data_IF_784248879825
#
_entry.id   IF_784248879825
#
_cell.length_a   1.000
_cell.length_b   1.000
_cell.length_c   1.000
_cell.angle_alpha   90.00
_cell.angle_beta   90.00
_cell.angle_gamma   90.00
#
_symmetry.space_group_name_H-M   'P 1'
#
loop_
_entity.id
_entity.type
_entity.pdbx_description
1 polymer ?
#
# COMPACT_ATOMS: atom_id res chain seq x y z
N UNK A 1 -5.25 -30.46 55.25
CA UNK A 1 -5.68 -28.25 54.42
C UNK A 1 -4.90 -28.32 53.50
N UNK A 2 -4.89 -28.52 52.35
CA UNK A 2 -5.99 -28.83 51.44
C UNK A 2 -5.76 -28.74 49.98
N UNK A 3 -5.29 -29.93 49.14
CA UNK A 3 -4.79 -29.79 47.79
C UNK A 3 -5.98 -29.20 46.85
N UNK A 4 -5.81 -28.69 45.93
CA UNK A 4 -6.63 -28.65 44.38
C UNK A 4 -5.77 -29.11 43.28
N UNK A 5 -5.54 -30.47 42.82
CA UNK A 5 -5.13 -30.59 41.90
C UNK A 5 -6.81 -31.16 40.49
N UNK A 6 -6.53 -30.53 39.65
CA UNK A 6 -7.80 -31.00 38.76
C UNK A 6 -6.88 -32.06 37.79
N UNK A 7 -8.05 -33.57 37.95
CA UNK A 7 -8.32 -34.60 37.40
C UNK A 7 -8.40 -34.23 35.65
N UNK A 8 -7.46 -35.13 34.99
CA UNK A 8 -8.54 -35.13 33.62
C UNK A 8 -8.96 -36.74 33.48
N UNK A 9 -9.97 -36.55 33.09
CA UNK A 9 -10.67 -37.99 33.03
C UNK A 9 -10.74 -38.29 31.37
N UNK A 10 -10.10 -39.85 30.87
CA UNK A 10 -10.70 -40.59 29.88
C UNK A 10 -11.12 -41.59 29.91
N UNK A 11 -12.39 -41.65 29.64
CA UNK A 11 -12.79 -43.54 29.41
C UNK A 11 -13.94 -43.35 28.00
N UNK A 12 -13.61 -44.82 27.12
CA UNK A 12 -13.82 -45.01 26.66
C UNK A 12 -15.40 -46.18 27.18
N UNK A 13 -16.19 -46.74 26.85
CA UNK A 13 -16.85 -47.61 25.76
C UNK A 13 -18.52 -48.31 25.74
N UNK A 14 -18.52 -48.68 24.75
CA UNK A 14 -19.54 -49.23 24.15
C UNK A 14 -21.09 -49.28 24.52
N UNK A 15 -22.28 -49.55 24.12
CA UNK A 15 -21.99 -50.10 22.14
C UNK A 15 -23.48 -50.48 22.22
N UNK A 16 -23.66 -51.27 20.86
CA UNK A 16 -24.91 -51.88 20.11
C UNK A 16 -25.79 -51.32 19.83
N UNK A 17 -26.77 -51.37 18.80
CA UNK A 17 -26.79 -52.22 17.46
C UNK A 17 -27.62 -52.10 16.45
N UNK A 18 -27.32 -52.85 15.28
CA UNK A 18 -28.20 -54.00 14.36
C UNK A 18 -28.93 -53.01 13.57
N UNK A 19 -29.43 -53.10 12.78
CA UNK A 19 -29.73 -54.82 11.52
C UNK A 19 -29.79 -54.12 10.12
N UNK A 20 -29.26 -54.68 8.77
CA UNK A 20 -29.57 -54.87 7.46
C UNK A 20 -30.02 -53.81 6.43
N UNK A 21 -29.71 -53.66 5.26
CA UNK A 21 -30.05 -54.94 4.22
C UNK A 21 -29.28 -54.86 3.10
N UNK A 22 -28.40 -55.82 1.99
CA UNK A 22 -27.63 -56.03 1.30
C UNK A 22 -28.52 -55.84 -0.01
N UNK A 23 -27.85 -55.72 -1.22
CA UNK A 23 -28.38 -55.21 -2.52
C UNK A 23 -28.93 -55.95 -3.93
N UNK A 24 -29.54 -54.91 -4.62
CA UNK A 24 -29.33 -55.55 -6.13
C UNK A 24 -29.35 -54.42 -7.06
N UNK A 25 -28.67 -54.03 -8.53
CA UNK A 25 -28.54 -54.96 -9.36
C UNK A 25 -28.17 -54.57 -10.80
N UNK A 26 -27.04 -54.86 -11.26
CA UNK A 26 -26.46 -54.65 -12.57
C UNK A 26 -27.67 -53.81 -13.93
N UNK A 27 -27.24 -53.02 -14.69
CA UNK A 27 -27.52 -53.12 -16.14
C UNK A 27 -26.65 -51.60 -17.09
N UNK A 28 -25.25 -52.01 -17.85
CA UNK A 28 -24.85 -52.82 -18.83
C UNK A 28 -25.68 -51.94 -20.19
N UNK A 29 -24.53 -50.71 -20.35
CA UNK A 29 -23.81 -50.03 -21.61
C UNK A 29 -24.88 -50.81 -22.88
N UNK A 30 -25.14 -50.49 -24.10
CA UNK A 30 -24.10 -50.00 -25.02
C UNK A 30 -24.25 -48.52 -25.88
N UNK A 31 -22.71 -48.41 -26.15
CA UNK A 31 -22.26 -47.77 -27.40
C UNK A 31 -22.73 -47.14 -28.34
N UNK A 32 -22.62 -45.47 -28.87
CA UNK A 32 -22.17 -45.60 -30.11
C UNK A 32 -21.35 -44.72 -30.75
N UNK A 33 -20.38 -45.16 -31.72
CA UNK A 33 -19.21 -44.42 -31.77
C UNK A 33 -19.26 -43.67 -33.58
N UNK A 34 -18.18 -42.81 -33.47
CA UNK A 34 -17.98 -41.92 -34.45
C UNK A 34 -18.32 -40.59 -34.63
N UNK A 35 -17.52 -39.29 -34.91
CA UNK A 35 -16.08 -39.41 -35.80
C UNK A 35 -15.55 -37.63 -36.06
N UNK A 36 -14.72 -37.60 -35.77
CA UNK A 36 -13.64 -37.07 -36.58
C UNK A 36 -14.06 -36.08 -37.95
N UNK A 37 -14.01 -34.95 -38.24
CA UNK A 37 -13.72 -34.55 -39.42
C UNK A 37 -12.77 -32.98 -38.93
N UNK A 38 -11.60 -33.11 -39.59
CA UNK A 38 -11.09 -32.09 -39.24
C UNK A 38 -10.80 -30.87 -40.64
N UNK A 39 -10.31 -30.19 -40.96
CA UNK A 39 -9.77 -28.96 -42.01
C UNK A 39 -10.50 -27.77 -42.35
N UNK A 40 -9.64 -26.76 -42.69
CA UNK A 40 -10.53 -25.58 -43.20
C UNK A 40 -9.96 -24.35 -43.28
N UNK A 41 -8.61 -24.22 -42.94
CA UNK A 41 -7.73 -22.64 -43.40
C UNK A 41 -7.92 -22.51 -44.63
N UNK A 42 -8.39 -21.08 -45.36
CA UNK A 42 -7.54 -20.33 -46.20
C UNK A 42 -6.81 -19.24 -46.13
N UNK A 43 -5.54 -19.41 -46.41
CA UNK A 43 -4.81 -18.25 -46.74
C UNK A 43 -4.83 -17.44 -48.24
N UNK A 44 -4.09 -16.52 -47.93
CA UNK A 44 -3.86 -15.50 -49.62
C UNK A 44 -4.78 -14.36 -50.01
N UNK A 45 -4.04 -13.57 -49.79
CA UNK A 45 -3.16 -12.44 -50.80
C UNK A 45 -4.72 -11.09 -51.19
N UNK A 46 -4.04 -10.02 -50.73
CA UNK A 46 -4.46 -8.96 -51.29
C UNK A 46 -3.93 -7.47 -50.83
N UNK A 47 -2.66 -6.75 -51.76
CA UNK A 47 -2.35 -5.68 -51.12
C UNK A 47 -3.06 -5.06 -52.52
N UNK A 48 -2.98 -3.66 -52.50
CA UNK A 48 -2.57 -2.89 -53.49
C UNK A 48 -1.81 -1.56 -52.42
N UNK A 49 -1.19 -1.04 -53.53
CA UNK A 49 -0.41 0.10 -53.76
C UNK A 49 -0.73 1.17 -53.45
N UNK A 50 0.27 2.12 -53.00
CA UNK A 50 0.61 4.09 -53.54
C UNK A 50 -0.76 4.57 -54.09
N UNK A 51 -1.01 5.83 -52.70
CA UNK A 51 -1.39 6.86 -53.40
C UNK A 51 -1.28 7.68 -52.61
N UNK A 52 -0.20 9.15 -52.71
CA UNK A 52 0.43 10.29 -52.41
C UNK A 52 -0.86 11.12 -52.79
N UNK A 53 -1.27 11.70 -52.32
CA UNK A 53 -1.58 13.00 -52.36
C UNK A 53 -1.79 14.33 -51.37
N UNK A 54 -1.45 15.76 -51.94
CA UNK A 54 -0.88 16.59 -50.78
C UNK A 54 -1.70 17.60 -50.56
N UNK A 55 -1.57 18.17 -49.06
CA UNK A 55 -2.17 19.97 -48.63
C UNK A 55 -3.31 20.36 -49.18
N UNK A 56 -4.17 20.11 -47.57
CA UNK A 56 -5.01 21.40 -47.36
C UNK A 56 -5.71 21.01 -45.98
N UNK A 57 -5.76 21.96 -44.49
CA UNK A 57 -5.14 23.59 -44.46
C UNK A 57 -4.84 23.35 -42.98
N UNK A 58 -3.66 24.18 -42.66
CA UNK A 58 -3.53 24.91 -41.89
C UNK A 58 -4.83 25.22 -40.79
N UNK A 59 -5.33 25.09 -39.72
CA UNK A 59 -6.22 25.59 -38.73
C UNK A 59 -5.13 26.65 -38.10
N UNK A 60 -5.21 28.42 -38.21
CA UNK A 60 -4.66 28.92 -37.22
C UNK A 60 -4.22 28.65 -35.85
N UNK A 61 -2.78 28.44 -35.59
CA UNK A 61 -2.52 28.09 -34.44
C UNK A 61 -2.57 29.01 -33.45
N UNK A 62 -4.29 28.97 -32.26
CA UNK A 62 -4.62 29.51 -31.12
C UNK A 62 -3.28 29.92 -30.76
N UNK A 63 -2.75 31.11 -30.55
CA UNK A 63 -1.37 31.35 -29.60
C UNK A 63 -1.37 31.46 -28.29
N UNK A 64 -0.88 30.47 -28.12
CA UNK A 64 -0.36 29.66 -26.76
C UNK A 64 0.30 30.64 -26.04
N UNK A 65 -0.17 31.85 -25.36
CA UNK A 65 0.95 32.21 -24.65
C UNK A 65 1.46 31.56 -23.78
N UNK A 66 2.84 31.81 -24.28
CA UNK A 66 3.69 31.15 -23.41
C UNK A 66 3.36 31.16 -21.89
N UNK A 67 2.71 31.13 -21.16
CA UNK A 67 2.84 31.34 -19.86
C UNK A 67 3.61 31.47 -18.60
N UNK A 68 4.92 32.17 -18.77
CA UNK A 68 6.03 31.94 -18.18
C UNK A 68 6.00 32.09 -16.89
N UNK A 69 5.80 30.73 -16.49
CA UNK A 69 5.33 30.04 -14.85
C UNK A 69 7.12 30.24 -14.25
N UNK A 70 7.76 30.54 -13.37
CA UNK A 70 8.71 30.35 -12.51
C UNK A 70 8.92 29.10 -12.19
N UNK A 71 9.45 28.23 -12.61
CA UNK A 71 9.64 26.89 -11.47
C UNK A 71 11.72 27.27 -11.26
N UNK A 72 11.82 26.84 -10.50
CA UNK A 72 13.33 26.88 -9.94
C UNK A 72 13.36 25.39 -9.72
N UNK A 73 14.11 24.71 -10.70
CA UNK A 73 14.63 23.18 -10.43
C UNK A 73 16.16 23.39 -9.07
N UNK A 74 15.97 22.38 -8.60
CA UNK A 74 16.87 22.63 -7.03
C UNK A 74 17.22 23.98 -6.52
N UNK A 75 16.28 24.08 -5.73
CA UNK A 75 16.22 25.21 -4.58
C UNK A 75 15.57 24.75 -2.88
N UNK A 76 16.24 25.70 -2.29
CA UNK A 76 15.57 25.06 -0.60
C UNK A 76 14.21 25.63 -0.87
N UNK A 77 13.74 24.62 -0.33
CA UNK A 77 12.20 24.47 -0.05
C UNK A 77 11.93 25.27 1.11
N UNK A 78 10.53 25.81 0.94
CA UNK A 78 10.50 26.89 2.21
C UNK A 78 9.73 25.52 3.49
N UNK A 79 10.82 26.04 4.65
CA UNK A 79 11.08 25.21 5.68
C UNK A 79 9.92 25.77 6.59
N UNK A 80 9.11 24.75 6.92
CA UNK A 80 8.17 25.63 7.99
C UNK A 80 8.85 25.31 9.39
N UNK A 81 9.39 24.53 9.81
CA UNK A 81 10.22 24.36 10.99
C UNK A 81 11.34 24.10 10.79
N UNK A 82 12.67 24.59 11.40
CA UNK A 82 14.11 23.88 11.11
C UNK A 82 13.94 22.65 11.94
N UNK A 83 13.82 21.47 12.12
CA UNK A 83 14.07 20.20 12.98
C UNK A 83 15.01 19.13 12.19
N UNK A 84 15.97 19.15 13.26
CA UNK A 84 17.04 17.71 13.23
C UNK A 84 17.47 17.81 12.42
N UNK A 85 18.33 18.41 12.05
CA UNK A 85 19.77 18.17 11.26
C UNK A 85 20.69 16.92 12.20
N UNK A 86 20.37 16.40 13.85
CA UNK A 86 21.09 15.48 14.18
C UNK A 86 19.71 14.78 14.60
N UNK A 87 18.69 13.80 14.38
CA UNK A 87 18.17 12.81 14.00
C UNK A 87 18.67 11.16 14.40
N UNK A 88 18.83 10.42 15.55
CA UNK A 88 19.46 9.66 15.61
C UNK A 88 19.12 8.43 14.30
N UNK A 89 19.89 7.74 13.36
CA UNK A 89 19.69 6.41 12.66
C UNK A 89 18.94 5.60 13.21
N UNK A 90 18.12 4.60 12.40
CA UNK A 90 17.75 3.57 13.03
C UNK A 90 18.67 2.51 13.92
N UNK A 91 19.99 2.94 13.74
CA UNK A 91 20.60 1.81 14.19
C UNK A 91 20.67 2.13 15.82
N UNK A 92 21.41 3.58 15.86
CA UNK A 92 21.90 4.15 16.82
C UNK A 92 20.43 4.02 17.91
N UNK A 93 18.95 4.31 17.45
CA UNK A 93 18.01 4.58 17.88
C UNK A 93 17.66 3.14 18.61
N UNK A 94 17.68 2.10 17.89
CA UNK A 94 17.75 0.71 18.39
C UNK A 94 18.72 0.10 19.44
N UNK A 95 19.96 0.80 19.34
CA UNK A 95 20.92 0.37 20.25
C UNK A 95 20.83 1.07 21.12
N UNK A 96 20.34 2.71 20.85
CA UNK A 96 20.54 3.13 22.86
C UNK A 96 19.31 2.80 23.93
N UNK A 97 18.31 2.05 23.07
CA UNK A 97 17.34 1.41 23.64
C UNK A 97 17.84 0.23 24.15
N UNK A 98 18.40 -0.73 23.21
CA UNK A 98 18.80 -2.14 23.81
C UNK A 98 19.80 -1.86 25.11
N UNK A 99 20.78 -1.01 24.90
CA UNK A 99 21.59 -0.75 26.35
C UNK A 99 20.53 -0.06 27.38
N UNK A 100 19.53 0.58 27.00
CA UNK A 100 18.74 0.82 28.31
C UNK A 100 18.16 -0.34 29.04
N UNK A 101 17.78 -1.09 28.38
CA UNK A 101 16.61 -2.25 28.22
C UNK A 101 17.79 -3.49 29.01
N UNK A 102 18.90 -3.43 28.59
CA UNK A 102 19.95 -4.75 29.10
C UNK A 102 19.99 -4.50 30.41
N UNK A 103 19.97 -5.80 31.45
CA UNK A 103 20.47 -5.77 33.35
C UNK A 103 21.93 -5.87 33.09
N UNK A 104 22.35 -5.04 34.56
CA UNK A 104 23.34 -4.46 35.02
C UNK A 104 24.18 -5.85 35.05
N UNK A 105 24.13 -6.65 35.17
CA UNK A 105 24.82 -7.83 35.56
C UNK A 105 24.79 -8.87 34.16
N UNK A 106 24.40 -8.14 32.99
CA UNK A 106 24.16 -9.31 32.12
C UNK A 106 25.90 -9.61 31.22
N UNK A 107 25.97 -11.09 30.98
CA UNK A 107 27.91 -11.28 30.73
C UNK A 107 27.62 -10.61 29.48
N UNK A 108 28.87 -10.25 28.77
CA UNK A 108 29.24 -10.14 27.53
C UNK A 108 28.17 -10.40 26.51
N UNK A 109 27.55 -9.55 25.60
CA UNK A 109 27.11 -10.25 24.29
C UNK A 109 27.81 -10.30 23.13
N UNK A 110 27.98 -10.88 22.32
CA UNK A 110 28.30 -10.91 21.19
C UNK A 110 28.53 -9.74 20.10
N UNK A 111 29.19 -8.78 20.39
CA UNK A 111 29.32 -7.37 19.01
C UNK A 111 28.68 -7.45 17.56
N UNK A 112 29.61 -8.67 17.44
CA UNK A 112 29.40 -9.24 15.92
C UNK A 112 27.92 -9.56 15.22
N UNK A 113 27.34 -10.55 16.50
CA UNK A 113 26.11 -10.95 16.52
C UNK A 113 25.56 -10.16 16.54
N UNK A 114 24.98 -8.70 17.49
CA UNK A 114 24.57 -7.29 17.37
C UNK A 114 24.47 -7.16 16.14
N UNK A 115 25.83 -6.70 15.43
CA UNK A 115 25.71 -6.07 14.13
C UNK A 115 25.27 -6.72 13.11
N UNK A 116 25.56 -7.89 12.92
CA UNK A 116 24.55 -8.50 11.70
C UNK A 116 23.03 -8.99 11.68
N UNK A 117 23.15 -8.72 13.01
CA UNK A 117 21.39 -8.94 13.40
C UNK A 117 20.82 -7.82 13.13
N UNK A 118 21.61 -6.04 13.37
CA UNK A 118 20.94 -4.90 12.81
C UNK A 118 20.85 -5.00 11.34
N UNK A 119 22.56 -5.73 10.98
CA UNK A 119 22.55 -5.40 9.49
C UNK A 119 21.17 -6.22 8.51
N UNK A 120 21.15 -7.41 9.12
CA UNK A 120 19.62 -8.02 8.45
C UNK A 120 18.18 -7.55 8.52
N UNK A 121 17.96 -6.68 9.44
CA UNK A 121 16.94 -5.78 9.95
C UNK A 121 16.53 -4.48 8.77
N UNK A 122 15.45 -4.37 8.56
CA UNK A 122 14.81 -3.56 7.41
C UNK A 122 15.15 -2.13 8.46
N UNK A 123 15.38 -1.00 8.09
CA UNK A 123 15.09 0.21 9.09
C UNK A 123 13.86 0.55 9.83
N UNK A 124 12.91 0.37 9.29
CA UNK A 124 11.41 0.20 9.51
C UNK A 124 11.28 -0.57 10.76
N UNK A 125 11.90 -1.72 10.63
CA UNK A 125 12.07 -2.61 11.80
C UNK A 125 12.54 -2.58 13.06
N UNK A 126 13.89 -1.54 12.83
CA UNK A 126 14.70 -1.23 13.97
C UNK A 126 13.83 -0.37 14.75
N UNK A 127 13.24 0.73 14.10
CA UNK A 127 12.82 1.84 14.74
C UNK A 127 11.54 1.18 15.47
N UNK A 128 10.71 0.61 14.97
CA UNK A 128 9.39 -0.12 15.46
C UNK A 128 9.71 -1.37 16.63
N UNK A 129 10.38 -2.02 16.64
CA UNK A 129 11.69 -2.24 17.83
C UNK A 129 11.64 -1.89 18.79
N UNK A 130 12.33 -0.48 18.55
CA UNK A 130 13.03 0.02 19.38
C UNK A 130 12.09 1.13 20.18
N UNK A 131 10.69 1.33 19.28
CA UNK A 131 9.67 2.21 20.22
C UNK A 131 8.73 0.94 20.54
N UNK A 132 8.87 -0.34 20.57
CA UNK A 132 7.94 -1.30 21.07
C UNK A 132 8.90 -1.62 22.47
N UNK A 133 9.93 -1.71 22.66
CA UNK A 133 10.39 -1.81 23.49
C UNK A 133 10.57 -0.65 24.87
N UNK A 134 10.96 1.30 24.20
CA UNK A 134 10.12 1.55 24.68
C UNK A 134 9.11 1.89 25.85
N UNK A 135 7.83 1.56 25.04
CA UNK A 135 6.62 1.11 25.76
C UNK A 135 6.77 0.17 27.01
N UNK A 136 7.17 -0.86 26.62
CA UNK A 136 7.69 -1.73 27.31
C UNK A 136 8.22 -1.82 28.71
N UNK A 137 9.26 -0.62 28.74
CA UNK A 137 10.33 -0.07 29.48
C UNK A 137 9.37 0.69 30.47
N UNK A 138 8.92 1.78 29.66
CA UNK A 138 7.61 2.71 30.36
C UNK A 138 6.65 1.76 31.54
N UNK A 139 6.51 0.91 30.72
CA UNK A 139 5.04 0.11 31.72
C UNK A 139 5.91 -0.74 32.48
N UNK A 140 6.90 -1.23 32.18
CA UNK A 140 7.60 -2.24 33.28
C UNK A 140 7.98 -1.16 34.44
N UNK A 141 8.73 0.00 34.42
CA UNK A 141 8.95 0.93 35.38
C UNK A 141 7.64 1.62 36.00
N UNK A 142 6.44 1.98 35.74
CA UNK A 142 4.89 2.57 35.78
C UNK A 142 4.82 0.95 37.13
N UNK A 143 4.91 -0.20 36.31
CA UNK A 143 4.04 -1.97 37.60
C UNK A 143 5.53 -2.08 38.45
N UNK A 144 7.09 -1.54 38.62
CA UNK A 144 7.76 -1.72 39.88
C UNK A 144 8.53 -3.39 39.15
N UNK A 145 8.12 -3.36 37.42
CA UNK A 145 8.51 -5.09 36.95
C UNK A 145 10.16 -4.92 36.64
N UNK A 146 10.69 -6.25 36.43
CA UNK A 146 11.86 -6.44 35.76
C UNK A 146 11.80 -6.15 34.37
N UNK A 147 12.51 -5.56 33.30
CA UNK A 147 11.77 -5.69 31.81
C UNK A 147 12.73 -6.95 31.12
N UNK A 148 13.83 -7.36 31.45
CA UNK A 148 14.66 -8.35 30.86
C UNK A 148 15.24 -9.24 31.70
N UNK A 149 15.42 -10.32 31.66
CA UNK A 149 14.81 -11.36 30.74
C UNK A 149 13.22 -11.26 31.37
N UNK A 150 12.47 -11.13 30.00
CA UNK A 150 10.98 -10.78 30.59
C UNK A 150 10.45 -12.06 31.36
N UNK A 151 9.53 -11.65 32.42
CA UNK A 151 8.58 -12.60 32.53
C UNK A 151 7.12 -13.10 32.16
N UNK A 152 6.71 -14.49 31.91
CA UNK A 152 6.16 -14.55 31.12
C UNK A 152 4.40 -14.26 31.45
N UNK A 153 4.62 -13.85 33.24
CA UNK A 153 3.21 -13.34 33.72
C UNK A 153 2.97 -12.01 33.64
N UNK A 154 4.26 -11.16 33.35
CA UNK A 154 4.66 -9.89 33.42
C UNK A 154 3.94 -9.59 31.45
N UNK A 155 4.43 -10.46 30.96
CA UNK A 155 3.93 -10.26 29.70
C UNK A 155 1.91 -9.99 29.23
N UNK A 156 1.82 -11.56 29.86
CA UNK A 156 0.40 -11.46 29.47
C UNK A 156 -0.06 -10.42 30.59
N UNK A 157 0.11 -9.50 31.77
CA UNK A 157 -0.07 -8.73 32.37
C UNK A 157 -0.25 -7.42 31.48
N UNK A 158 1.47 -7.13 31.01
CA UNK A 158 1.21 -6.10 29.53
C UNK A 158 0.27 -6.27 28.84
N UNK A 159 0.02 -7.70 28.39
CA UNK A 159 -1.29 -7.74 27.45
C UNK A 159 -2.06 -6.96 27.80
N UNK A 160 -3.16 -7.65 28.62
CA UNK A 160 -4.37 -7.21 29.20
C UNK A 160 -4.46 -5.51 29.53
N UNK A 161 -3.31 -5.32 29.76
CA UNK A 161 -3.44 -3.50 29.71
C UNK A 161 -3.56 -3.07 28.40
N UNK A 162 -2.74 -2.94 27.55
CA UNK A 162 -2.83 -3.13 26.03
C UNK A 162 -3.72 -3.11 25.24
N UNK A 163 -4.56 -4.30 26.48
CA UNK A 163 -6.24 -5.11 25.28
C UNK A 163 -7.24 -4.14 26.11
N UNK A 164 -7.26 -3.70 27.24
CA UNK A 164 -8.14 -2.53 28.03
C UNK A 164 -7.83 -1.11 27.41
N UNK A 165 -7.03 -0.61 27.34
CA UNK A 165 -6.74 0.38 26.31
C UNK A 165 -7.00 0.38 24.48
N UNK A 166 -7.70 -0.60 24.65
CA UNK A 166 -7.82 -0.39 22.97
C UNK A 166 -7.20 -0.76 21.76
N UNK A 167 -5.83 -1.63 22.23
CA UNK A 167 -5.20 -1.92 21.14
C UNK A 167 -5.10 -3.01 20.44
N UNK A 168 -5.40 -3.50 19.30
CA UNK A 168 -5.79 -4.45 18.22
C UNK A 168 -4.86 -5.57 18.15
N UNK A 169 -5.20 -6.99 17.70
CA UNK A 169 -4.11 -8.18 18.44
C UNK A 169 -3.48 -7.63 17.34
N UNK A 170 -3.44 -7.56 16.26
CA UNK A 170 -2.11 -7.26 15.59
C UNK A 170 -0.79 -6.23 16.12
N UNK A 171 -1.51 -5.45 16.80
CA UNK A 171 0.10 -4.51 17.47
C UNK A 171 0.34 -5.54 18.84
N UNK A 172 -0.65 -6.05 19.83
CA UNK A 172 -0.29 -7.16 20.36
C UNK A 172 0.41 -8.09 19.82
N UNK A 173 0.28 -8.86 18.88
CA UNK A 173 1.53 -9.78 18.74
C UNK A 173 2.65 -8.93 18.06
N UNK A 174 2.57 -7.73 17.17
CA UNK A 174 3.77 -7.40 17.05
C UNK A 174 4.48 -6.93 18.29
N UNK A 175 4.14 -6.25 19.45
CA UNK A 175 4.99 -6.17 20.54
C UNK A 175 5.71 -7.19 21.09
N UNK A 176 4.67 -8.70 20.91
CA UNK A 176 5.82 -9.54 21.50
C UNK A 176 6.85 -9.72 20.18
N UNK A 177 6.58 -9.85 19.36
CA UNK A 177 7.67 -10.63 18.04
C UNK A 177 8.74 -9.58 18.59
N UNK A 178 8.81 -8.01 18.67
CA UNK A 178 9.52 -7.16 19.14
C UNK A 178 10.23 -7.22 20.12
N UNK A 179 9.44 -8.06 21.15
CA UNK A 179 10.36 -8.33 22.62
C UNK A 179 10.78 -9.34 22.77
N UNK A 180 10.40 -10.56 21.49
CA UNK A 180 11.04 -11.94 21.03
C UNK A 180 12.01 -12.11 20.65
N UNK A 181 12.35 -10.47 19.50
CA UNK A 181 13.45 -9.94 18.90
C UNK A 181 14.23 -9.82 19.88
N UNK A 182 14.71 -8.71 20.22
CA UNK A 182 15.11 -7.85 21.81
C UNK A 182 15.83 -9.18 22.50
N UNK A 183 15.26 -10.35 23.20
CA UNK A 183 15.46 -11.44 23.83
C UNK A 183 16.10 -11.96 22.95
N UNK A 184 16.71 -12.24 21.77
CA UNK A 184 17.37 -12.62 20.99
C UNK A 184 18.65 -12.18 20.49
N UNK A 185 18.59 -11.02 20.34
CA UNK A 185 19.93 -9.93 19.86
C UNK A 185 20.94 -9.92 21.73
N UNK A 186 19.83 -10.12 22.62
CA UNK A 186 20.84 -10.05 24.11
C UNK A 186 20.81 -11.27 24.61
N UNK A 187 21.23 -12.79 23.63
CA UNK A 187 20.92 -13.98 24.19
C UNK A 187 19.97 -14.13 25.53
N UNK A 188 19.45 -13.68 25.50
CA UNK A 188 18.57 -13.82 26.55
C UNK A 188 17.11 -14.68 26.69
N UNK A 189 17.25 -15.73 25.73
CA UNK A 189 16.55 -16.79 25.24
C UNK A 189 16.22 -17.68 25.74
N UNK A 190 17.51 -18.37 26.53
CA UNK A 190 17.92 -19.88 27.27
C UNK A 190 16.94 -20.74 25.77
N UNK A 191 16.77 -22.32 26.42
CA UNK A 191 16.06 -23.11 25.97
C UNK A 191 14.62 -22.62 25.13
N UNK A 192 13.74 -21.84 26.22
CA UNK A 192 12.76 -21.37 25.81
C UNK A 192 12.41 -19.91 25.97
N UNK A 193 12.04 -19.12 25.08
CA UNK A 193 11.78 -17.74 25.12
C UNK A 193 10.76 -17.72 25.98
N UNK A 194 10.87 -16.22 27.00
CA UNK A 194 9.54 -16.10 27.26
C UNK A 194 8.44 -15.81 26.80
N UNK A 195 8.72 -14.82 25.88
CA UNK A 195 7.76 -14.59 24.76
C UNK A 195 6.84 -15.61 23.55
N UNK A 196 7.45 -16.80 23.75
CA UNK A 196 6.93 -18.28 23.32
C UNK A 196 6.11 -19.30 24.58
N UNK A 197 6.10 -18.29 25.74
CA UNK A 197 5.74 -19.33 26.98
C UNK A 197 3.96 -19.96 26.54
N UNK A 198 3.79 -20.82 26.97
CA UNK A 198 2.18 -21.33 27.10
C UNK A 198 1.18 -20.22 27.32
N UNK A 199 1.36 -19.40 28.00
CA UNK A 199 0.38 -18.52 28.48
C UNK A 199 0.04 -17.46 27.86
N UNK A 200 1.29 -16.98 27.13
CA UNK A 200 1.87 -15.36 26.07
C UNK A 200 0.54 -16.13 25.19
N UNK A 201 1.14 -17.05 24.21
CA UNK A 201 0.42 -17.67 22.99
C UNK A 201 -0.75 -17.67 23.17
N UNK A 202 -1.20 -18.67 24.94
CA UNK A 202 -3.22 -18.09 24.59
C UNK A 202 -3.85 -17.49 25.03
N UNK A 203 -3.00 -16.00 25.77
CA UNK A 203 -3.13 -14.96 26.30
C UNK A 203 -3.64 -14.17 24.16
N UNK A 204 -2.56 -14.05 23.71
CA UNK A 204 -2.84 -13.37 22.29
C UNK A 204 -3.79 -14.12 21.36
N UNK A 205 -4.33 -15.75 21.34
CA UNK A 205 -5.22 -16.06 20.74
C UNK A 205 -6.45 -16.23 21.73
N UNK A 206 -6.30 -16.08 23.18
CA UNK A 206 -7.83 -15.22 23.73
C UNK A 206 -8.56 -14.14 23.40
N UNK A 207 -7.37 -12.96 23.19
CA UNK A 207 -7.49 -11.67 22.84
C UNK A 207 -8.19 -11.89 21.28
N UNK A 208 -7.53 -12.76 20.05
CA UNK A 208 -8.11 -12.76 18.75
C UNK A 208 -9.22 -12.99 18.81
N UNK A 209 -9.70 -13.99 19.60
CA UNK A 209 -11.25 -14.26 19.58
C UNK A 209 -12.12 -13.60 20.13
N UNK A 210 -11.94 -12.78 21.28
CA UNK A 210 -13.00 -11.79 21.84
C UNK A 210 -13.13 -10.68 21.09
N UNK A 211 -11.78 -9.99 20.72
CA UNK A 211 -11.97 -8.52 19.68
C UNK A 211 -12.16 -8.89 18.11
N UNK A 212 -11.89 -10.36 17.69
CA UNK A 212 -12.15 -11.03 16.22
C UNK A 212 -10.32 -10.60 15.53
N UNK A 213 -9.73 -10.91 14.65
CA UNK A 213 -8.75 -10.93 13.98
C UNK A 213 -9.20 -10.14 12.76
N UNK A 214 -10.33 -9.58 12.71
CA UNK A 214 -9.92 -8.73 11.31
C UNK A 214 -10.05 -7.45 11.25
N UNK A 215 -8.72 -7.86 9.90
CA UNK A 215 -7.52 -6.17 9.48
C UNK A 215 -9.13 -5.10 8.93
N UNK A 216 -8.71 -4.39 9.21
CA UNK A 216 -9.50 -2.91 8.30
C UNK A 216 -8.37 -3.10 7.52
N UNK A 217 -8.98 -2.86 6.09
CA UNK A 217 -8.49 -2.44 4.39
C UNK A 217 -8.62 -1.26 4.30
N UNK A 218 -7.43 -0.63 3.78
CA UNK A 218 -7.64 0.46 3.71
C UNK A 218 -9.01 0.81 2.35
N UNK A 219 -9.57 1.96 2.21
CA UNK A 219 -10.61 2.34 1.02
C UNK A 219 -10.37 1.94 -0.26
N UNK A 220 -10.73 1.26 -1.10
CA UNK A 220 -10.48 1.21 -2.61
C UNK A 220 -10.40 2.62 -3.43
N UNK A 221 -9.43 3.03 -3.99
CA UNK A 221 -9.79 4.19 -5.16
C UNK A 221 -9.92 3.15 -6.30
N UNK A 222 -10.48 3.23 -7.04
CA UNK A 222 -11.52 2.10 -7.93
C UNK A 222 -10.73 2.88 -9.48
N UNK A 223 -10.50 2.76 -10.46
CA UNK A 223 -10.35 3.34 -11.73
C UNK A 223 -12.02 3.92 -12.43
N UNK A 224 -12.64 3.98 -12.03
CA UNK A 224 -14.19 4.47 -12.17
C UNK A 224 -14.37 4.74 -13.48
N UNK A 225 -15.71 4.79 -14.39
CA UNK A 225 -16.17 5.04 -15.70
C UNK A 225 -16.15 3.65 -16.45
N UNK A 226 -15.83 3.34 -17.52
CA UNK A 226 -15.27 2.43 -18.27
C UNK A 226 -14.89 0.54 -17.78
N UNK A 227 -14.35 0.86 -16.56
CA UNK A 227 -14.24 -0.32 -15.58
C UNK A 227 -15.17 -0.70 -14.11
N UNK A 228 -16.27 0.29 -14.47
CA UNK A 228 -17.87 -0.28 -14.00
C UNK A 228 -17.95 1.14 -12.70
N UNK A 229 -19.04 0.88 -12.69
CA UNK A 229 -19.33 2.76 -11.01
C UNK A 229 -19.02 2.24 -9.62
N UNK A 230 -17.65 3.07 -9.25
CA UNK A 230 -17.37 2.79 -8.08
C UNK A 230 -18.38 4.52 -7.90
N UNK A 231 -19.44 4.12 -6.51
CA UNK A 231 -19.34 5.20 -5.72
C UNK A 231 -18.55 5.54 -4.88
N UNK A 232 -18.37 7.47 -5.16
CA UNK A 232 -17.37 8.22 -4.24
C UNK A 232 -15.87 8.13 -5.11
N UNK A 233 -14.83 8.34 -4.73
CA UNK A 233 -13.95 8.54 -4.90
C UNK A 233 -13.47 7.42 -6.19
N UNK A 234 -13.31 8.02 -7.16
CA UNK A 234 -12.05 6.92 -8.34
C UNK A 234 -10.69 7.60 -8.83
N UNK A 235 -9.97 7.42 -9.59
CA UNK A 235 -8.90 7.41 -10.28
C UNK A 235 -9.47 8.63 -11.22
N UNK A 236 -10.11 8.26 -12.34
CA UNK A 236 -10.67 8.72 -13.09
C UNK A 236 -10.83 10.50 -12.53
N UNK A 237 -11.88 10.67 -11.47
CA UNK A 237 -12.11 11.80 -10.92
C UNK A 237 -10.69 12.40 -10.46
N UNK A 238 -10.08 11.86 -9.53
CA UNK A 238 -9.06 13.04 -9.22
C UNK A 238 -8.27 13.07 -10.54
N UNK A 239 -7.82 12.15 -11.17
CA UNK A 239 -7.19 12.66 -12.01
C UNK A 239 -7.70 13.91 -12.89
N UNK A 240 -9.21 14.15 -13.29
CA UNK A 240 -9.68 15.15 -13.53
C UNK A 240 -9.39 16.35 -12.61
N UNK A 241 -9.26 15.98 -11.18
CA UNK A 241 -9.30 17.25 -10.69
C UNK A 241 -7.58 18.26 -10.27
N UNK A 242 -6.85 17.04 -10.98
CA UNK A 242 -5.84 17.39 -10.74
C UNK A 242 -5.47 18.92 -11.93
N UNK A 243 -4.72 19.71 -10.97
CA UNK A 243 -4.23 20.88 -11.64
C UNK A 243 -3.43 20.97 -12.90
N UNK A 244 -3.54 22.16 -13.72
CA UNK A 244 -2.52 22.06 -14.48
C UNK A 244 -1.19 22.85 -14.41
N UNK A 245 -1.01 23.43 -12.88
CA UNK A 245 0.12 23.84 -12.45
C UNK A 245 1.25 22.86 -12.22
N UNK A 246 2.44 23.07 -11.89
CA UNK A 246 3.91 21.92 -12.25
C UNK A 246 3.37 21.15 -10.74
N UNK A 247 2.16 21.25 -9.50
CA UNK A 247 2.36 20.75 -8.19
C UNK A 247 1.10 19.62 -8.98
N UNK A 248 -0.05 19.97 -9.62
CA UNK A 248 -0.93 19.28 -10.16
C UNK A 248 -0.55 18.03 -11.46
N UNK A 249 0.42 18.75 -12.29
CA UNK A 249 0.96 17.65 -13.42
C UNK A 249 2.01 16.88 -12.44
N UNK A 250 2.77 17.22 -11.44
CA UNK A 250 3.16 16.07 -10.13
C UNK A 250 2.20 14.78 -10.15
N UNK A 251 1.17 15.59 -9.57
CA UNK A 251 0.24 14.44 -8.80
C UNK A 251 -0.79 13.62 -9.55
N UNK A 252 -0.98 13.95 -10.85
CA UNK A 252 -1.58 13.25 -12.44
C UNK A 252 -0.62 12.30 -12.29
N UNK A 253 0.63 12.37 -12.50
CA UNK A 253 1.92 11.39 -13.05
C UNK A 253 2.13 10.20 -11.71
N UNK A 254 1.87 10.96 -10.23
CA UNK A 254 2.05 10.09 -9.29
C UNK A 254 0.84 8.74 -9.22
N UNK A 255 -0.26 9.41 -9.50
CA UNK A 255 -1.50 8.78 -9.27
C UNK A 255 -1.60 7.66 -10.26
N UNK A 256 -1.40 8.17 -11.48
CA UNK A 256 -1.25 7.45 -12.75
C UNK A 256 -0.78 6.46 -12.70
N UNK A 257 0.87 6.76 -12.53
CA UNK A 257 2.15 5.47 -12.48
C UNK A 257 1.16 4.94 -11.02
N UNK A 258 1.16 4.94 -10.26
CA UNK A 258 0.75 4.46 -8.29
C UNK A 258 -0.14 3.17 -8.66
N UNK A 259 -1.70 3.64 -9.56
CA UNK A 259 -2.49 2.73 -9.60
C UNK A 259 -1.86 2.00 -11.01
N UNK A 260 -1.48 1.83 -12.12
CA UNK A 260 -0.81 1.07 -13.17
C UNK A 260 0.13 0.04 -12.42
N UNK A 261 0.68 0.15 -11.86
CA UNK A 261 2.00 -0.37 -11.29
C UNK A 261 1.56 -0.96 -9.96
N UNK A 262 0.46 -0.84 -9.09
CA UNK A 262 -0.32 -1.33 -8.15
C UNK A 262 0.93 -1.05 -6.90
N UNK A 263 1.70 -0.37 -6.66
CA UNK A 263 3.04 0.19 -6.20
C UNK A 263 2.78 0.09 -4.28
N UNK A 264 3.60 -0.80 -3.52
CA UNK A 264 3.54 0.04 -2.10
C UNK A 264 4.29 1.63 -2.25
N UNK A 265 3.96 2.67 -1.15
CA UNK A 265 4.36 3.75 -1.02
C UNK A 265 5.89 3.92 -1.23
N UNK A 266 6.44 3.19 -0.17
CA UNK A 266 8.09 2.90 -0.45
C UNK A 266 8.89 2.51 -1.87
N UNK A 267 8.32 1.89 -2.98
CA UNK A 267 8.49 1.51 -3.95
C UNK A 267 8.19 3.12 -4.66
N UNK A 268 6.53 3.76 -4.72
CA UNK A 268 6.39 4.68 -5.55
C UNK A 268 7.16 5.83 -4.97
N UNK A 269 7.66 5.63 -3.64
CA UNK A 269 9.01 7.12 -3.62
C UNK A 269 10.15 6.71 -3.88
N UNK A 270 10.40 5.40 -3.99
CA UNK A 270 11.95 5.17 -4.40
C UNK A 270 12.09 5.23 -6.08
N UNK A 271 11.44 5.71 -7.06
CA UNK A 271 11.19 5.17 -8.56
C UNK A 271 12.18 6.34 -8.86
N UNK A 272 13.44 6.10 -9.43
CA UNK A 272 14.35 6.93 -10.20
C UNK A 272 13.97 6.78 -12.00
N UNK A 273 14.69 8.15 -12.22
CA UNK A 273 13.76 7.44 -14.02
C UNK A 273 14.89 6.73 -14.82
N UNK A 274 15.82 6.14 -14.35
CA UNK A 274 16.96 4.93 -15.07
C UNK A 274 16.16 3.86 -14.64
N UNK A 275 14.93 3.80 -13.86
CA UNK A 275 14.01 2.59 -13.45
C UNK A 275 13.25 2.26 -14.78
N UNK A 276 12.70 3.36 -15.28
CA UNK A 276 11.81 3.51 -16.28
C UNK A 276 12.08 3.59 -18.01
N UNK A 277 11.47 2.24 -18.51
CA UNK A 277 12.00 1.76 -20.06
C UNK A 277 10.88 1.71 -20.78
N UNK A 278 10.65 3.83 -21.71
CA UNK A 278 9.55 3.64 -22.67
C UNK A 278 9.81 2.00 -23.90
N UNK A 279 7.93 2.44 -23.99
CA UNK A 279 8.56 1.33 -25.46
C UNK A 279 7.99 1.78 -27.06
N UNK A 280 8.01 1.12 -27.79
CA UNK A 280 7.87 1.79 -29.07
C UNK A 280 6.22 2.23 -29.21
N UNK A 281 5.32 1.35 -28.52
CA UNK A 281 3.80 1.63 -28.65
C UNK A 281 2.97 2.84 -27.57
N UNK A 282 4.30 3.74 -27.17
CA UNK A 282 4.08 4.32 -26.07
C UNK A 282 3.61 4.18 -24.66
N UNK A 283 4.05 3.30 -24.45
CA UNK A 283 3.68 1.82 -23.29
C UNK A 283 5.29 2.24 -22.46
N UNK A 284 5.39 1.27 -21.34
CA UNK A 284 6.55 1.89 -20.49
C UNK A 284 6.60 0.62 -19.82
N UNK A 285 8.02 0.13 -19.25
CA UNK A 285 7.76 -0.77 -18.59
C UNK A 285 8.90 0.13 -17.12
N UNK A 286 8.32 -0.29 -15.86
CA UNK A 286 8.55 -0.25 -14.57
C UNK A 286 9.79 -0.92 -14.04
N UNK A 287 11.02 -0.76 -14.20
CA UNK A 287 11.99 -1.78 -12.72
C UNK A 287 11.66 -1.71 -11.73
N UNK A 288 11.70 -2.40 -10.70
CA UNK A 288 11.59 -2.32 -9.62
C UNK A 288 12.80 -3.34 -8.47
N UNK A 289 13.48 -2.42 -8.43
CA UNK A 289 15.18 -3.47 -7.92
C UNK A 289 15.23 -4.17 -6.56
N UNK A 290 13.83 -3.34 -6.22
CA UNK A 290 13.58 -4.23 -4.44
C UNK A 290 12.01 -3.96 -4.16
N UNK A 291 11.79 -4.98 -3.68
CA UNK A 291 10.13 -5.24 -3.38
C UNK A 291 10.31 -5.49 -1.62
N UNK A 292 9.33 -4.91 -1.40
CA UNK A 292 8.80 -5.11 0.68
C UNK A 292 9.07 -7.40 0.46
N UNK A 293 8.70 -7.98 -0.66
CA UNK A 293 8.41 -9.34 -0.42
C UNK A 293 9.89 -10.19 -1.66
N UNK A 294 10.67 -8.97 -2.13
CA UNK A 294 12.27 -9.51 -2.43
C UNK A 294 12.88 -8.95 -1.78
N UNK A 295 13.47 -10.07 -0.98
CA UNK A 295 14.62 -9.59 -0.03
C UNK A 295 15.80 -10.14 -0.40
N UNK A 296 15.99 -10.78 -1.55
CA UNK A 296 17.17 -11.20 -2.59
C UNK A 296 17.49 -10.50 -3.35
N UNK A 297 16.58 -8.78 -4.06
CA UNK A 297 16.82 -8.39 -4.58
C UNK A 297 16.41 -8.51 -6.14
N UNK A 298 15.90 -9.77 -6.12
CA UNK A 298 16.05 -10.42 -7.89
C UNK A 298 15.28 -9.75 -8.81
N UNK A 299 14.57 -8.69 -8.21
CA UNK A 299 13.72 -7.14 -9.28
C UNK A 299 12.59 -7.71 -9.58
N UNK A 300 11.98 -7.15 -9.97
CA UNK A 300 10.49 -7.09 -10.81
C UNK A 300 10.25 -6.02 -11.44
N UNK A 301 8.84 -6.32 -12.55
CA UNK A 301 8.65 -5.26 -13.76
C UNK A 301 7.37 -5.36 -13.49
N UNK A 302 7.23 -4.22 -13.48
CA UNK A 302 5.48 -3.32 -14.00
C UNK A 302 5.32 -2.83 -15.70
N UNK A 303 4.84 -3.26 -15.68
CA UNK A 303 3.93 -2.58 -17.16
C UNK A 303 3.36 -0.97 -17.02
N UNK A 304 3.29 0.11 -17.16
CA UNK A 304 3.02 1.58 -17.63
C UNK A 304 1.93 1.63 -19.17
N UNK A 305 1.33 2.26 -18.51
CA UNK A 305 -0.10 2.68 -19.72
C UNK A 305 0.54 3.59 -20.57
N UNK A 306 0.31 4.20 -21.91
CA UNK A 306 0.27 5.42 -22.52
C UNK A 306 0.25 6.30 -21.69
N UNK A 307 -0.94 6.41 -21.17
CA UNK A 307 -1.34 7.80 -20.26
C UNK A 307 -0.71 7.69 -19.17
N UNK A 308 0.38 7.16 -18.62
CA UNK A 308 0.55 7.09 -17.71
C UNK A 308 2.44 7.52 -17.88
N UNK A 309 2.66 6.73 -18.74
CA UNK A 309 3.83 7.46 -19.30
C UNK A 309 3.77 9.12 -20.18
N UNK A 310 2.55 9.44 -20.96
CA UNK A 310 2.45 11.17 -21.24
C UNK A 310 2.67 11.85 -19.77
N UNK A 311 1.95 11.12 -18.62
CA UNK A 311 1.94 12.27 -17.45
C UNK A 311 3.10 12.22 -17.13
N UNK A 312 3.69 11.21 -16.98
CA UNK A 312 5.77 11.32 -16.57
C UNK A 312 6.21 11.99 -17.35
N UNK A 313 6.20 12.06 -18.50
CA UNK A 313 6.81 12.82 -19.51
C UNK A 313 6.65 14.73 -19.45
N UNK A 314 5.14 15.02 -18.83
CA UNK A 314 4.76 16.22 -19.03
C UNK A 314 5.72 16.76 -17.59
N UNK A 315 5.60 15.68 -16.83
CA UNK A 315 5.72 15.66 -15.12
C UNK A 315 7.40 16.08 -15.54
N UNK A 316 8.13 15.44 -16.21
CA UNK A 316 9.56 15.45 -16.39
C UNK A 316 9.93 17.20 -16.71
N UNK A 317 9.50 17.23 -17.97
CA UNK A 317 9.43 18.47 -18.84
C UNK A 317 8.94 19.79 -17.86
N UNK A 318 8.40 19.61 -17.12
CA UNK A 318 7.91 21.02 -15.86
C UNK A 318 8.35 20.89 -15.14
N UNK A 319 9.42 19.95 -14.34
CA UNK A 319 10.00 19.63 -13.17
C UNK A 319 11.44 19.87 -13.60
N UNK A 320 12.04 20.12 -15.03
CA UNK A 320 13.47 19.63 -15.26
C UNK A 320 14.12 18.08 -14.30
N UNK A 321 13.69 17.46 -14.50
CA UNK A 321 14.24 16.65 -13.70
C UNK A 321 14.67 15.52 -14.75
N UNK A 322 15.93 15.52 -15.19
CA UNK A 322 16.64 14.44 -15.84
C UNK A 322 17.25 13.25 -15.71
N UNK A 323 17.59 13.24 -14.16
CA UNK A 323 17.85 12.13 -13.54
C UNK A 323 17.32 12.04 -11.50
N UNK A 324 18.22 10.88 -11.15
CA UNK A 324 17.27 10.58 -10.02
C UNK A 324 16.38 10.25 -9.27
N UNK A 325 15.47 10.34 -8.67
CA UNK A 325 14.16 10.33 -7.54
C UNK A 325 13.24 11.21 -8.64
N UNK A 326 12.46 10.42 -8.75
CA UNK A 326 10.70 10.78 -10.15
C UNK A 326 9.93 11.70 -9.55
N UNK A 327 9.63 11.18 -8.52
CA UNK A 327 8.50 12.35 -7.53
C UNK A 327 9.40 13.11 -6.59
N UNK A 328 9.08 14.26 -6.18
CA UNK A 328 9.38 14.82 -5.39
C UNK A 328 9.38 16.12 -4.59
N UNK A 329 9.32 16.42 -3.70
CA UNK A 329 8.74 17.36 -3.30
C UNK A 329 8.74 18.73 -4.19
N UNK A 330 7.32 19.55 -3.96
CA UNK A 330 7.28 20.82 -4.70
C UNK A 330 6.74 21.76 -3.61
N UNK A 331 7.61 22.86 -3.95
CA UNK A 331 7.03 24.35 -2.50
C UNK A 331 6.67 24.80 -3.48
N UNK A 332 5.74 25.37 -2.91
CA UNK A 332 4.70 26.47 -3.81
C UNK A 332 4.73 27.83 -2.43
N UNK A 333 5.22 28.91 -3.31
CA UNK A 333 5.59 30.21 -2.75
C UNK A 333 4.46 31.21 -3.39
N UNK A 334 2.90 31.34 -2.73
CA UNK A 334 2.12 32.01 -2.98
C UNK A 334 2.02 33.47 -2.08
N UNK A 335 3.19 33.78 -1.96
CA UNK A 335 3.31 35.19 -1.19
C UNK A 335 2.91 36.52 -2.28
N UNK A 336 3.86 36.18 -3.46
CA UNK A 336 3.18 37.57 -4.33
C UNK A 336 1.49 37.69 -5.23
N UNK A 337 1.43 36.16 -5.40
CA UNK A 337 -0.03 35.91 -5.95
C UNK A 337 -0.91 36.57 -4.61
N UNK A 338 -0.69 36.33 -3.56
CA UNK A 338 -2.02 36.91 -2.62
C UNK A 338 -1.62 38.35 -2.25
N UNK A 339 -0.24 38.74 -2.59
CA UNK A 339 -0.34 40.64 -2.46
C UNK A 339 -0.87 41.08 -3.80
N UNK A 340 -0.91 40.42 -4.52
CA UNK A 340 -1.53 40.97 -5.60
C UNK A 340 -2.92 41.01 -5.72
N UNK A 341 -3.48 39.78 -5.53
CA UNK A 341 -4.94 39.74 -5.05
C UNK A 341 -5.48 40.69 -4.29
N UNK A 342 -4.91 41.18 -3.35
CA UNK A 342 -5.09 42.51 -2.29
C UNK A 342 -4.98 43.09 -2.54
N UNK A 343 -4.02 43.70 -3.99
CA UNK A 343 -3.84 45.54 -4.18
C UNK A 343 -4.77 45.07 -5.37
N UNK A 344 -5.43 44.45 -6.45
CA UNK A 344 -6.53 44.19 -7.36
C UNK A 344 -7.61 44.50 -6.57
N UNK A 345 -7.77 43.97 -5.53
CA UNK A 345 -9.22 44.05 -5.03
C UNK A 345 -9.29 45.17 -4.23
N UNK A 346 -8.43 46.20 -3.84
CA UNK A 346 -8.20 47.25 -3.48
C UNK A 346 -8.27 48.48 -4.06
N UNK A 347 -7.91 48.33 -5.40
CA UNK A 347 -8.60 49.04 -6.46
C UNK A 347 -9.56 48.70 -7.32
N UNK A 348 -10.48 47.53 -7.63
CA UNK A 348 -11.44 47.25 -7.99
C UNK A 348 -11.12 46.73 -9.26
N UNK A 349 -9.84 46.44 -9.45
CA UNK A 349 -9.20 45.15 -10.52
C UNK A 349 -9.25 43.52 -10.07
N UNK A 350 -9.60 42.94 -10.93
CA UNK A 350 -9.59 41.13 -10.90
C UNK A 350 -8.83 40.98 -12.13
N UNK A 351 -7.99 40.63 -12.24
CA UNK A 351 -6.65 40.04 -12.96
C UNK A 351 -6.22 38.39 -11.92
N UNK A 352 -7.10 37.88 -11.65
CA UNK A 352 -6.94 36.22 -11.59
C UNK A 352 -5.73 35.65 -12.49
N UNK A 353 -6.04 35.92 -13.27
CA UNK A 353 -4.47 35.31 -14.46
C UNK A 353 -3.70 36.08 -14.05
N UNK A 354 -3.01 37.26 -13.96
CA UNK A 354 -2.05 37.93 -13.70
C UNK A 354 -1.20 37.55 -12.23
N UNK A 355 -2.13 36.95 -11.04
CA UNK A 355 -2.19 37.01 -10.02
C UNK A 355 -1.45 35.60 -9.92
N UNK A 356 -1.99 34.38 -10.68
CA UNK A 356 -1.45 33.22 -10.38
C UNK A 356 0.07 32.79 -11.43
N UNK A 357 0.20 33.77 -12.36
CA UNK A 357 1.48 34.06 -12.70
C UNK A 357 2.59 34.00 -11.65
N UNK A 358 2.48 34.51 -10.83
CA UNK A 358 3.13 35.55 -9.65
C UNK A 358 3.41 33.99 -8.94
N UNK A 359 3.18 32.80 -8.64
CA UNK A 359 2.82 31.60 -7.97
C UNK A 359 4.38 31.18 -8.28
N UNK A 360 5.47 30.95 -7.35
CA UNK A 360 6.58 30.48 -8.03
C UNK A 360 6.97 28.88 -7.07
N UNK A 361 7.30 28.21 -8.08
CA UNK A 361 7.32 26.72 -8.04
C UNK A 361 8.75 26.59 -7.67
N UNK A 362 9.29 25.88 -6.63
CA UNK A 362 10.71 25.39 -6.13
C UNK A 362 10.30 23.55 -6.14
N UNK A 363 10.70 22.41 -7.25
CA UNK A 363 11.44 21.16 -6.87
C UNK A 363 12.45 20.89 -6.47
N UNK A 364 12.21 20.18 -5.15
CA UNK A 364 13.19 19.82 -4.35
C UNK A 364 14.33 18.71 -4.82
N UNK A 365 15.09 18.31 -4.32
CA UNK A 365 15.74 16.70 -4.85
C UNK A 365 15.61 15.37 -3.58
N UNK A 366 14.97 15.64 -2.89
CA UNK A 366 14.19 14.53 -1.90
C UNK A 366 13.34 13.52 -2.59
N UNK A 367 13.10 12.65 -2.62
CA UNK A 367 11.83 11.99 -2.45
C UNK A 367 10.81 12.34 -1.71
N UNK A 368 9.71 11.99 -2.19
CA UNK A 368 8.46 12.03 -1.40
C UNK A 368 8.39 11.25 -0.28
N UNK A 369 8.10 11.94 0.82
CA UNK A 369 7.21 10.56 2.45
C UNK A 369 6.30 10.53 1.72
N UNK A 370 6.32 9.30 2.95
CA UNK A 370 4.91 8.05 3.12
C UNK A 370 3.61 9.41 3.43
N UNK A 371 3.82 10.52 4.44
CA UNK A 371 3.33 11.66 4.82
C UNK A 371 2.34 12.24 3.60
N UNK A 372 3.79 12.93 2.67
CA UNK A 372 3.61 13.61 1.38
C UNK A 372 2.48 12.96 0.32
N UNK A 373 2.68 11.30 0.28
CA UNK A 373 1.68 11.10 -0.38
C UNK A 373 0.76 10.87 -0.41
N UNK A 374 0.28 10.39 1.16
CA UNK A 374 -1.33 10.30 1.68
C UNK A 374 -1.68 12.33 1.92
N UNK A 375 -0.96 12.93 2.00
CA UNK A 375 -1.63 14.25 1.93
C UNK A 375 -1.93 14.67 0.38
N UNK A 376 -1.19 14.27 -0.02
CA UNK A 376 -1.50 14.63 -1.93
C UNK A 376 -2.92 13.76 -2.69
N UNK A 377 -2.81 12.49 -2.03
CA UNK A 377 -3.84 11.76 -2.39
C UNK A 377 -5.32 12.69 -1.38
N UNK A 378 -5.38 12.86 -0.36
CA UNK A 378 -6.46 13.59 0.24
C UNK A 378 -6.74 14.91 -0.56
N UNK A 379 -5.42 16.16 -0.46
CA UNK A 379 -5.79 16.71 -1.14
C UNK A 379 -6.38 16.89 -2.43
N UNK A 380 -6.36 15.58 -3.78
CA UNK A 380 -6.50 15.92 -5.02
C UNK A 380 -8.74 15.41 -4.53
N UNK A 381 -8.48 14.20 -3.57
CA UNK A 381 -10.06 14.15 -3.54
C UNK A 381 -10.95 15.19 -3.23
N UNK A 382 -9.89 15.83 -2.39
CA UNK A 382 -10.78 17.48 -1.56
C UNK A 382 -11.26 17.78 -2.80
N UNK A 383 -10.42 18.49 -3.39
CA UNK A 383 -10.28 19.38 -4.87
C UNK A 383 -11.55 18.50 -6.21
N UNK A 384 -11.72 16.80 -5.80
CA UNK A 384 -12.35 16.66 -6.80
C UNK A 384 -14.02 16.46 -6.49
N UNK A 385 -14.21 16.31 -4.86
CA UNK A 385 -15.78 16.73 -4.48
C UNK A 385 -16.21 18.09 -4.68
N UNK A 386 -14.88 19.30 -4.21
CA UNK A 386 -15.15 20.44 -4.96
C UNK A 386 -15.50 21.13 -6.58
N UNK A 387 -14.99 19.92 -6.75
CA UNK A 387 -15.25 20.32 -8.55
C UNK A 387 -17.06 19.36 -8.71
N UNK A 388 -16.96 18.83 -7.85
CA UNK A 388 -18.45 18.08 -8.23
C UNK A 388 -17.93 16.71 -8.60
N UNK A 389 -17.12 16.63 -8.94
CA UNK A 389 -16.84 15.69 -9.90
C UNK A 389 -17.17 13.56 -9.32
N UNK A 390 -17.78 13.89 -7.64
CA UNK A 390 -17.65 12.48 -6.71
C UNK A 390 -19.05 12.91 -6.38
N UNK A 391 -19.66 11.81 -6.38
CA UNK A 391 -20.89 11.75 -5.71
C UNK A 391 -20.95 11.09 -4.01
N UNK A 392 -21.29 11.76 -3.18
CA UNK A 392 -21.01 11.16 -1.65
C UNK A 392 -22.04 11.48 -1.18
N UNK A 393 -22.42 10.77 0.03
CA UNK A 393 -23.80 11.22 1.03
C UNK A 393 -23.51 12.44 1.65
N UNK A 394 -24.28 13.34 1.76
CA UNK A 394 -24.26 14.74 2.74
C UNK A 394 -23.58 14.11 4.31
N UNK A 395 -22.32 15.15 4.43
CA UNK A 395 -21.96 14.51 5.66
C UNK A 395 -21.12 13.58 5.38
N UNK A 396 -20.84 13.19 4.44
CA UNK A 396 -19.94 11.77 4.37
C UNK A 396 -18.12 12.33 4.12
N UNK A 397 -17.95 13.24 3.51
CA UNK A 397 -16.92 14.00 2.08
C UNK A 397 -15.62 13.77 3.77
N UNK A 398 -15.49 14.14 4.83
CA UNK A 398 -14.65 14.19 5.47
C UNK A 398 -13.95 12.42 5.98
N UNK A 399 -15.39 11.61 6.21
CA UNK A 399 -14.73 10.45 6.62
C UNK A 399 -14.24 9.77 5.35
N UNK A 400 -14.77 9.60 4.31
CA UNK A 400 -14.52 8.91 2.94
C UNK A 400 -13.03 9.86 2.51
N UNK A 401 -12.71 10.86 2.80
CA UNK A 401 -11.02 11.68 2.49
C UNK A 401 -10.15 10.80 3.83
N UNK A 402 -10.70 10.97 4.56
CA UNK A 402 -9.91 9.97 5.97
C UNK A 402 -9.41 8.65 5.75
N UNK A 403 -10.52 7.96 4.94
CA UNK A 403 -10.02 6.46 4.70
C UNK A 403 -9.15 6.14 3.66
N UNK A 404 -9.14 7.30 2.54
CA UNK A 404 -7.97 7.45 1.70
C UNK A 404 -6.78 7.17 2.53
N UNK A 405 -5.88 6.31 1.83
CA UNK A 405 -4.26 5.61 2.33
C UNK A 405 -3.57 5.51 1.39
N UNK A 406 -2.31 5.51 1.53
CA UNK A 406 -0.93 4.99 0.45
C UNK A 406 -1.41 3.84 -0.58
N UNK A 407 -2.21 2.75 0.45
CA UNK A 407 -2.67 1.24 -0.01
C UNK A 407 -3.43 1.66 -0.52
N UNK A 408 -4.70 2.52 -1.21
CA UNK A 408 -5.86 2.87 -1.54
C UNK A 408 -6.10 1.95 -3.07
N UNK A 409 -4.83 2.70 -3.69
CA UNK A 409 -4.90 2.41 -4.88
C UNK A 409 -4.29 1.41 -5.60
N UNK A 410 -3.31 0.79 -4.65
CA UNK A 410 -3.41 -1.40 -5.18
C UNK A 410 -4.81 -2.05 -4.28
N UNK A 411 -5.32 -1.63 -3.77
CA UNK A 411 -6.72 -2.29 -3.17
C UNK A 411 -7.72 -1.83 -4.86
N UNK A 412 -8.00 -0.48 -4.78
CA UNK A 412 -8.53 -1.03 -6.11
C UNK A 412 -8.30 -1.57 -7.08
N UNK A 413 -6.88 -1.14 -7.88
CA UNK A 413 -6.39 -2.01 -8.60
C UNK A 413 -6.76 -3.30 -8.74
N UNK A 414 -6.26 -3.95 -7.74
CA UNK A 414 -7.00 -5.42 -6.98
C UNK A 414 -8.37 -5.77 -7.37
N UNK A 415 -9.19 -4.87 -7.02
CA UNK A 415 -10.28 -4.77 -6.81
C UNK A 415 -11.47 -4.86 -8.59
N UNK A 416 -10.42 -3.93 -9.24
CA UNK A 416 -10.86 -3.51 -10.36
C UNK A 416 -10.14 -5.12 -11.62
N UNK A 417 -9.27 -5.31 -11.25
CA UNK A 417 -8.29 -6.74 -11.68
C UNK A 417 -9.64 -8.04 -11.78
N UNK A 418 -10.33 -7.54 -10.40
CA UNK A 418 -11.11 -9.02 -10.13
C UNK A 418 -12.75 -8.48 -10.69
N UNK A 419 -12.60 -7.69 -10.78
CA UNK A 419 -14.00 -7.18 -11.20
C UNK A 419 -14.10 -7.18 -13.22
N UNK A 420 -12.59 -7.31 -13.69
CA UNK A 420 -12.15 -7.57 -15.12
C UNK A 420 -12.22 -8.89 -14.93
N UNK A 421 -12.44 -9.64 -14.12
CA UNK A 421 -12.70 -11.53 -14.53
C UNK A 421 -11.07 -12.66 -14.13
N UNK A 422 -10.28 -11.47 -13.56
CA UNK A 422 -8.92 -11.94 -13.57
C UNK A 422 -9.08 -12.55 -12.15
N UNK A 423 -7.87 -13.94 -12.32
CA UNK A 423 -7.65 -14.95 -10.98
C UNK A 423 -6.77 -14.17 -9.56
N UNK A 424 -6.78 -15.08 -9.11
CA UNK A 424 -6.07 -14.81 -7.57
C UNK A 424 -4.66 -14.97 -7.98
N UNK A 425 -4.17 -15.79 -8.64
CA UNK A 425 -3.12 -16.19 -8.59
C UNK A 425 -2.22 -14.91 -10.16
N UNK A 426 -2.76 -14.53 -11.02
CA UNK A 426 -2.47 -13.78 -11.81
C UNK A 426 -2.50 -12.29 -11.32
N UNK A 427 -3.41 -11.80 -10.48
CA UNK A 427 -3.06 -10.80 -9.28
C UNK A 427 -1.83 -10.62 -8.44
N UNK A 428 -1.93 -12.18 -7.91
CA UNK A 428 -0.93 -11.84 -6.99
C UNK A 428 0.41 -11.86 -7.29
N UNK A 429 0.58 -12.55 -8.57
CA UNK A 429 1.98 -11.78 -9.87
C UNK A 429 2.07 -10.74 -10.02
N UNK A 430 0.83 -10.00 -10.59
CA UNK A 430 1.27 -8.44 -11.33
C UNK A 430 1.25 -7.78 -9.99
N UNK A 431 0.53 -7.65 -8.89
CA UNK A 431 0.78 -6.70 -7.82
C UNK A 431 2.03 -7.47 -6.72
N UNK A 432 3.01 -8.53 -7.46
CA UNK A 432 4.17 -9.25 -6.20
C UNK A 432 3.56 -9.10 -4.80
N UNK A 433 2.53 -10.45 -4.92
CA UNK A 433 2.22 -10.91 -3.33
C UNK A 433 2.57 -12.29 -3.51
N UNK A 434 3.56 -12.79 -2.27
CA UNK A 434 4.14 -14.09 -1.88
C UNK A 434 3.00 -14.88 -1.89
N UNK A 435 1.71 -14.58 -2.10
CA UNK A 435 0.81 -15.86 -1.88
C UNK A 435 -0.56 -15.20 -2.41
N UNK A 436 -1.33 -16.34 -3.37
CA UNK A 436 -2.84 -15.70 -3.84
C UNK A 436 -3.81 -15.44 -2.57
N UNK A 437 -3.59 -16.00 -1.79
CA UNK A 437 -4.60 -15.81 -0.34
C UNK A 437 -4.73 -14.34 -0.03
N UNK A 438 -3.18 -13.43 -0.57
CA UNK A 438 -3.32 -12.39 0.20
C UNK A 438 -4.34 -11.48 -0.88
N UNK A 439 -4.22 -11.67 -2.30
CA UNK A 439 -5.19 -10.86 -3.06
C UNK A 439 -6.46 -11.39 -3.22
N UNK A 440 -7.08 -12.67 -2.61
CA UNK A 440 -8.56 -13.00 -2.06
C UNK A 440 -8.75 -12.40 -1.28
N UNK A 441 -8.36 -12.00 -0.29
CA UNK A 441 -8.92 -10.93 0.94
C UNK A 441 -8.93 -9.83 0.35
N UNK A 442 -8.37 -8.98 -0.68
CA UNK A 442 -8.59 -8.47 -1.21
C UNK A 442 -10.34 -8.30 -1.71
N UNK A 443 -10.14 -9.38 -2.93
CA UNK A 443 -11.15 -9.37 -3.59
C UNK A 443 -12.60 -9.97 -2.65
N UNK A 444 -12.58 -10.14 -1.58
CA UNK A 444 -13.64 -10.95 -0.98
C UNK A 444 -15.15 -10.95 -1.16
N UNK A 445 -15.32 -9.46 -1.05
CA UNK A 445 -16.72 -8.90 -1.24
C UNK A 445 -17.08 -9.27 -2.78
N UNK A 446 -16.35 -8.22 -3.89
CA UNK A 446 -16.57 -8.61 -5.01
C UNK A 446 -16.93 -10.17 -5.91
N UNK A 447 -15.79 -10.89 -5.07
CA UNK A 447 -16.18 -12.59 -5.08
C UNK A 447 -17.26 -13.00 -4.69
N UNK A 448 -18.23 -12.48 -3.78
CA UNK A 448 -19.57 -13.19 -3.12
C UNK A 448 -20.63 -12.26 -4.72
N UNK A 449 -20.08 -11.45 -4.95
CA UNK A 449 -21.15 -11.08 -6.46
C UNK A 449 -20.73 -11.50 -7.46
N UNK A 450 -19.78 -12.12 -8.15
CA UNK A 450 -18.77 -12.67 -9.07
C UNK A 450 -18.28 -14.22 -9.01
N UNK A 451 -18.74 -15.01 -7.31
CA UNK A 451 -18.57 -15.91 -6.95
C UNK A 451 -19.04 -17.35 -8.22
N UNK A 452 -18.12 -18.33 -7.97
CA UNK A 452 -18.93 -19.67 -8.63
C UNK A 452 -20.32 -19.42 -8.71
N UNK A 453 -20.37 -19.41 -7.57
CA UNK A 453 -22.36 -20.17 -7.30
C UNK A 453 -22.85 -19.04 -7.72
N UNK A 454 -22.75 -17.65 -7.66
CA UNK A 454 -23.52 -16.59 -8.39
C UNK A 454 -23.24 -16.53 -9.61
N UNK A 455 -22.31 -17.12 -10.58
CA UNK A 455 -21.91 -17.16 -11.62
C UNK A 455 -23.03 -18.20 -12.37
N UNK A 456 -23.02 -19.38 -11.33
CA UNK A 456 -24.01 -20.69 -12.15
C UNK A 456 -25.43 -20.14 -11.80
N UNK A 457 -25.49 -19.73 -10.98
CA UNK A 457 -26.99 -19.12 -10.56
C UNK A 457 -27.40 -18.22 -10.91
N UNK A 458 -27.09 -17.18 -11.13
CA UNK A 458 -27.61 -16.15 -11.87
C UNK A 458 -28.01 -16.54 -13.70
N UNK A 459 -27.61 -17.51 -14.16
CA UNK A 459 -27.53 -18.08 -15.35
C UNK A 459 -28.60 -18.87 -15.31
N UNK A 460 -29.32 -19.50 -14.08
CA UNK A 460 -30.19 -20.61 -14.05
C UNK A 460 -31.30 -19.81 -13.45
N UNK A 461 -31.01 -19.08 -12.43
CA UNK A 461 -32.25 -18.14 -11.67
C UNK A 461 -32.24 -16.83 -12.39
N UNK A 462 -31.79 -16.45 -13.18
CA UNK A 462 -32.79 -14.97 -14.24
C UNK A 462 -33.52 -15.13 -15.20
#
# INVERSE_FOLDING_TARGET
>A
YGNDSVVIGDNRTAGQGVSHEDPNEAQSVPDDTLALADLGVPDETGMPNSGVHPLSQSNPATPVHATTIMVRASGPLPRRHARRANAPTPDERLMTTLGRAAPQDMPPVSGIGIETALEAMAPASKLAIAADLDCWLDWCAHEHRRALPADPEDLVRYLRILEADGKKPATLSRRIASLATVHRILDLGGELPPTSAPMVRNALRAQRRRKGAAQRQAAPLRFGGALGGAGGFTISALLEACSSDVQGVRDAALLSLGYDAGLRVSELTAIEIKDLRPQGDGTGLLHLPRSKTDQEGLGAWAWLSADTMRRIAVWRSESGISEGVLFRRVGVDRRRERAKEIADARWGETDEAGASLLVTYTVGSEPLTRQGVTGIYRRIALGAARAGLVDLPAGELDTAIKTLSTHSLRVGLTQDLFAAGEDGAGIALTLRWSSPSTALRYGRQLQVQSGVAARVLSRVRS
#
